data_IF_850155094007
#
_entry.id   IF_850155094007
#
_cell.length_a   1.000
_cell.length_b   1.000
_cell.length_c   1.000
_cell.angle_alpha   90.00
_cell.angle_beta   90.00
_cell.angle_gamma   90.00
#
_symmetry.space_group_name_H-M   'P 1'
#
loop_
_entity.id
_entity.type
_entity.pdbx_description
1 polymer ?
#
# COMPACT_ATOMS: atom_id res chain seq x y z
N UNK A 1 -22.05 -13.61 7.56
CA UNK A 1 -20.97 -13.18 6.97
C UNK A 1 -20.74 -11.75 7.09
N UNK A 2 -19.27 -10.94 6.62
CA UNK A 2 -19.32 -9.73 6.74
C UNK A 2 -20.71 -8.87 6.59
N UNK A 3 -21.03 -8.85 6.29
CA UNK A 3 -22.37 -8.20 5.24
C UNK A 3 -23.32 -7.75 6.54
N UNK A 4 -23.38 -9.27 7.55
CA UNK A 4 -24.71 -9.00 8.06
C UNK A 4 -23.66 -9.05 9.60
N UNK A 5 -22.69 -8.45 9.71
CA UNK A 5 -22.05 -7.91 11.12
C UNK A 5 -22.19 -6.45 10.79
N UNK A 6 -21.89 -5.81 9.31
CA UNK A 6 -21.97 -4.88 9.09
C UNK A 6 -23.36 -3.83 9.18
N UNK A 7 -24.49 -4.94 8.90
CA UNK A 7 -25.93 -4.75 8.48
C UNK A 7 -26.30 -4.40 10.54
N UNK A 8 -25.45 -5.28 10.98
CA UNK A 8 -26.12 -5.36 12.85
C UNK A 8 -25.29 -3.98 13.16
N UNK A 9 -24.04 -3.56 12.79
CA UNK A 9 -23.62 -2.30 13.36
C UNK A 9 -24.35 -1.00 12.43
N UNK A 10 -24.95 -1.05 11.92
CA UNK A 10 -25.35 -0.05 11.46
C UNK A 10 -26.80 0.12 12.15
N UNK A 11 -27.78 -1.08 12.40
CA UNK A 11 -28.58 -0.83 13.41
C UNK A 11 -28.85 -0.43 14.17
N UNK A 12 -27.60 -0.48 14.94
CA UNK A 12 -26.87 -0.23 16.66
C UNK A 12 -26.40 1.20 16.75
N UNK A 13 -26.59 1.90 15.04
CA UNK A 13 -25.73 3.48 15.01
C UNK A 13 -24.61 3.46 14.49
N UNK A 14 -23.66 2.12 14.35
CA UNK A 14 -22.60 2.56 14.52
C UNK A 14 -21.75 2.44 12.78
N UNK A 15 -21.93 3.39 12.60
CA UNK A 15 -21.38 3.86 11.50
C UNK A 15 -20.31 3.80 10.81
N UNK A 16 -19.08 3.83 11.96
CA UNK A 16 -17.67 3.72 11.61
C UNK A 16 -17.33 2.31 11.79
N UNK A 17 -17.72 1.36 12.58
CA UNK A 17 -17.73 -0.27 12.32
C UNK A 17 -18.42 -0.70 11.16
N UNK A 18 -19.57 -0.27 10.51
CA UNK A 18 -20.17 -0.54 9.39
C UNK A 18 -18.97 -0.43 8.14
N UNK A 19 -18.58 0.97 8.19
CA UNK A 19 -18.11 1.68 6.89
C UNK A 19 -16.61 0.50 7.22
N UNK A 20 -15.99 0.22 8.12
CA UNK A 20 -14.70 -0.31 8.28
C UNK A 20 -15.22 -2.27 8.00
N UNK A 21 -15.80 -2.33 8.18
CA UNK A 21 -16.51 -3.59 7.51
C UNK A 21 -16.65 -3.80 6.20
N UNK A 22 -17.67 -2.49 5.54
CA UNK A 22 -17.12 -2.65 4.48
C UNK A 22 -16.41 -2.57 3.32
N UNK A 23 -14.80 -1.76 3.83
CA UNK A 23 -13.55 -1.57 3.13
C UNK A 23 -12.61 -3.38 3.78
N UNK A 24 -13.06 -3.36 4.79
CA UNK A 24 -12.53 -4.62 4.96
C UNK A 24 -12.64 -6.11 3.41
N UNK A 25 -14.10 -5.66 3.73
CA UNK A 25 -14.52 -7.02 2.73
C UNK A 25 -14.00 -6.47 0.64
N UNK A 26 -14.31 -5.27 0.89
CA UNK A 26 -13.69 -4.77 -0.44
C UNK A 26 -12.20 -5.34 -0.72
N UNK A 27 -11.26 -5.00 0.74
CA UNK A 27 -9.94 -5.41 0.32
C UNK A 27 -9.39 -7.22 0.56
N UNK A 28 -10.09 -7.74 1.36
CA UNK A 28 -10.47 -9.43 1.04
C UNK A 28 -10.97 -9.71 -0.52
N UNK A 29 -11.89 -9.13 -0.95
CA UNK A 29 -12.50 -9.16 -1.88
C UNK A 29 -10.35 -9.02 -3.44
N UNK A 30 -10.57 -7.86 -2.93
CA UNK A 30 -9.07 -7.48 -4.44
C UNK A 30 -8.27 -8.34 -3.75
N UNK A 31 -7.71 -9.14 -2.44
CA UNK A 31 -7.04 -9.98 -2.08
C UNK A 31 -7.16 -11.89 -2.84
N UNK A 32 -8.36 -12.23 -2.67
CA UNK A 32 -8.97 -13.43 -3.72
C UNK A 32 -9.04 -13.23 -5.10
N UNK A 33 -9.66 -12.42 -5.48
CA UNK A 33 -9.56 -11.95 -7.03
C UNK A 33 -8.31 -11.71 -7.54
N UNK A 34 -7.37 -11.66 -7.00
CA UNK A 34 -5.76 -11.52 -7.54
C UNK A 34 -4.71 -12.69 -6.99
N UNK A 35 -5.05 -13.60 -5.88
CA UNK A 35 -4.79 -15.21 -5.87
C UNK A 35 -4.60 -15.60 -6.81
N UNK A 36 -3.01 -15.98 -7.47
CA UNK A 36 -2.53 -17.08 -8.81
C UNK A 36 -2.58 -16.25 -10.10
N UNK A 37 -3.22 -14.49 -9.88
CA UNK A 37 -2.92 -13.60 -11.08
C UNK A 37 -1.45 -13.54 -11.52
N UNK A 38 -0.90 -13.24 -12.61
CA UNK A 38 0.19 -13.01 -12.57
C UNK A 38 0.25 -11.19 -12.78
N UNK A 39 -0.72 -10.38 -13.31
CA UNK A 39 -1.01 -9.07 -13.39
C UNK A 39 -2.47 -8.85 -13.20
N UNK A 40 -2.34 -7.64 -12.84
CA UNK A 40 -3.32 -6.66 -12.39
C UNK A 40 -3.32 -5.25 -13.25
N UNK A 41 -4.80 -4.61 -13.27
CA UNK A 41 -4.46 -2.81 -13.92
C UNK A 41 -3.99 -2.23 -12.53
N UNK A 42 -3.15 -1.33 -13.33
CA UNK A 42 -2.65 -0.12 -12.08
C UNK A 42 -3.90 0.68 -11.35
N UNK A 43 -4.90 0.60 -12.28
CA UNK A 43 -6.39 1.17 -11.83
C UNK A 43 -6.87 0.32 -10.60
N UNK A 44 -6.35 -0.79 -10.82
CA UNK A 44 -7.08 -1.79 -9.56
C UNK A 44 -6.26 -1.86 -8.44
N UNK A 45 -5.08 -1.84 -8.66
CA UNK A 45 -4.28 -1.96 -7.36
C UNK A 45 -4.12 -0.64 -6.85
N UNK A 46 -4.50 0.91 -7.77
CA UNK A 46 -4.52 2.00 -6.92
C UNK A 46 -5.91 1.93 -5.79
N UNK A 47 -6.90 1.51 -6.44
CA UNK A 47 -8.41 1.41 -5.73
C UNK A 47 -8.01 0.28 -4.65
N UNK A 48 -7.40 -0.15 -4.61
CA UNK A 48 -6.84 -1.40 -3.10
C UNK A 48 -5.82 -0.21 -2.67
N UNK A 49 -4.81 0.41 -2.57
CA UNK A 49 -4.40 1.35 -2.17
C UNK A 49 -5.10 2.06 -1.36
N UNK A 50 -6.31 2.80 -2.05
CA UNK A 50 -7.29 3.99 -1.56
C UNK A 50 -8.10 3.47 -0.43
N UNK A 51 -8.52 1.85 -0.45
CA UNK A 51 -9.21 0.96 0.91
C UNK A 51 -8.13 0.79 1.89
N UNK A 52 -6.96 0.43 1.59
CA UNK A 52 -6.38 -0.02 2.80
C UNK A 52 -5.92 1.74 3.57
N UNK A 53 -5.65 2.36 3.05
CA UNK A 53 -5.31 4.17 3.23
C UNK A 53 -6.61 4.52 4.38
N UNK A 54 -7.91 4.35 3.69
CA UNK A 54 -9.23 4.68 4.18
C UNK A 54 -9.20 3.85 5.39
N UNK A 55 -9.19 2.52 5.32
CA UNK A 55 -8.69 1.97 6.99
C UNK A 55 -8.27 2.55 8.08
N UNK A 56 -6.81 3.00 7.34
CA UNK A 56 -5.71 3.32 8.21
C UNK A 56 -6.19 5.01 8.64
N UNK A 57 -7.09 5.71 7.75
CA UNK A 57 -7.38 6.82 8.57
C UNK A 57 -8.33 6.90 9.55
N UNK A 58 -9.34 5.48 9.59
CA UNK A 58 -10.38 5.34 10.24
C UNK A 58 -9.95 4.87 11.75
N UNK A 59 -8.21 4.31 11.69
CA UNK A 59 -7.28 4.15 12.64
C UNK A 59 -7.20 5.68 13.46
N UNK A 60 -5.97 5.82 12.76
CA UNK A 60 -5.08 7.32 13.19
C UNK A 60 -5.87 8.77 13.42
N UNK A 61 -7.11 8.36 12.49
CA UNK A 61 -7.89 9.79 12.24
C UNK A 61 -7.15 10.67 11.69
N UNK A 62 -7.54 12.23 11.97
CA UNK A 62 -6.53 13.34 11.22
C UNK A 62 -4.79 13.38 11.38
N UNK A 63 -4.35 12.59 12.32
CA UNK A 63 -3.09 12.09 12.22
C UNK A 63 -2.51 11.51 11.37
N UNK A 64 -2.99 11.22 10.01
CA UNK A 64 -2.23 10.61 8.82
C UNK A 64 -3.53 10.65 8.02
N UNK A 65 -2.41 11.63 6.92
CA UNK A 65 -2.85 11.98 5.98
C UNK A 65 -2.57 11.27 4.29
N UNK A 66 -2.83 11.27 3.45
CA UNK A 66 -2.47 11.05 2.32
C UNK A 66 -2.72 11.69 0.98
N UNK A 67 -1.91 12.22 0.27
CA UNK A 67 -1.73 12.25 -1.76
C UNK A 67 -1.49 11.39 -2.41
N UNK A 68 -2.59 11.25 -3.64
CA UNK A 68 -2.43 10.53 -4.34
C UNK A 68 -2.53 10.83 -5.79
N UNK A 69 -1.33 11.32 -6.39
CA UNK A 69 -1.15 11.94 -8.12
C UNK A 69 -1.42 11.18 -8.94
N UNK A 70 -1.57 11.00 -9.97
CA UNK A 70 -1.33 9.87 -11.47
C UNK A 70 -1.46 11.06 -12.29
N UNK A 71 -0.26 10.92 -13.26
CA UNK A 71 -0.45 11.74 -14.50
C UNK A 71 -1.06 11.86 -15.63
N UNK A 72 -2.12 12.46 -16.05
CA UNK A 72 -3.55 12.87 -16.80
C UNK A 72 -3.19 12.07 -17.83
N UNK A 73 -1.72 11.89 -18.28
CA UNK A 73 -1.66 11.20 -19.87
C UNK A 73 -1.59 9.82 -19.40
N UNK A 74 -1.20 8.97 -18.45
CA UNK A 74 -1.54 7.86 -17.90
C UNK A 74 -2.78 6.69 -17.89
N UNK A 75 -3.11 6.06 -19.23
CA UNK A 75 -4.08 4.96 -19.07
C UNK A 75 -3.91 4.14 -17.88
N UNK A 76 -4.17 4.90 -16.71
CA UNK A 76 -4.06 3.52 -15.60
C UNK A 76 -4.81 1.96 -15.76
N UNK A 77 -5.74 1.95 -16.91
CA UNK A 77 -6.59 1.02 -16.85
C UNK A 77 -5.92 -0.15 -17.93
N UNK A 78 -5.49 0.35 -19.10
CA UNK A 78 -4.74 -0.12 -19.85
C UNK A 78 -3.44 -1.08 -18.84
N UNK A 79 -2.85 -0.14 -17.97
CA UNK A 79 -0.92 -0.70 -17.43
C UNK A 79 -1.05 -1.27 -16.56
N UNK A 80 -0.60 -2.29 -16.96
CA UNK A 80 -0.77 -3.92 -16.08
C UNK A 80 0.41 -3.74 -15.16
N UNK A 81 0.14 -4.45 -13.82
CA UNK A 81 1.38 -4.64 -12.85
C UNK A 81 0.96 -5.20 -11.69
N UNK A 82 1.98 -5.92 -11.05
CA UNK A 82 1.88 -6.88 -10.20
C UNK A 82 0.84 -7.11 -9.44
N UNK A 83 -0.44 -7.57 -8.82
CA UNK A 83 -0.91 -7.24 -7.98
C UNK A 83 0.02 -7.27 -6.74
N UNK A 84 -0.72 -6.47 -5.17
CA UNK A 84 -0.11 -6.58 -4.21
C UNK A 84 1.73 -6.21 -4.34
N UNK A 85 1.89 -4.98 -4.93
CA UNK A 85 2.93 -4.70 -5.11
C UNK A 85 3.49 -3.11 -4.66
N UNK A 86 2.32 -2.47 -4.38
CA UNK A 86 2.24 -1.27 -4.01
C UNK A 86 1.93 -1.55 -2.17
N UNK A 87 1.33 -2.11 -1.80
CA UNK A 87 0.65 -2.53 -0.01
C UNK A 87 1.93 -2.31 0.73
N UNK A 88 3.26 -3.39 0.42
CA UNK A 88 4.27 -3.41 1.45
C UNK A 88 4.62 -1.83 1.29
N UNK A 89 4.78 -1.05 0.42
CA UNK A 89 5.65 -0.26 0.63
C UNK A 89 4.89 1.20 1.36
N UNK A 90 3.04 0.95 1.09
CA UNK A 90 2.53 2.06 1.85
C UNK A 90 2.83 1.51 3.35
N UNK A 91 2.53 0.45 3.84
CA UNK A 91 2.37 -0.60 4.89
C UNK A 91 3.37 -0.13 5.57
N UNK A 92 4.56 0.25 4.89
CA UNK A 92 6.57 0.74 5.51
C UNK A 92 6.19 2.05 6.42
N UNK A 93 5.72 3.10 5.10
CA UNK A 93 5.68 4.46 5.32
C UNK A 93 4.70 4.67 6.72
N UNK A 94 3.93 4.17 7.02
CA UNK A 94 2.53 4.27 7.80
C UNK A 94 3.14 3.00 9.32
N UNK A 95 3.72 2.38 8.86
CA UNK A 95 4.31 1.81 10.40
C UNK A 95 5.67 1.93 10.61
N UNK A 96 6.44 2.21 9.62
CA UNK A 96 7.79 2.07 10.21
C UNK A 96 7.40 4.30 10.24
N UNK A 97 7.12 4.50 9.26
CA UNK A 97 7.51 6.45 9.25
C UNK A 97 6.95 6.90 9.71
N UNK A 98 5.43 6.72 10.35
CA UNK A 98 4.12 7.55 10.89
C UNK A 98 3.23 7.23 11.97
N UNK A 99 3.57 5.93 12.49
CA UNK A 99 3.03 5.14 13.42
C UNK A 99 3.26 6.03 15.04
N UNK A 100 4.73 6.86 14.92
CA UNK A 100 5.15 7.28 16.62
C UNK A 100 4.65 8.49 16.15
N UNK A 101 3.65 9.55 14.73
CA UNK A 101 3.84 10.65 14.73
C UNK A 101 2.75 11.06 15.47
N UNK A 102 2.38 12.63 16.33
CA UNK A 102 1.18 12.67 17.11
C UNK A 102 0.28 13.16 15.98
N UNK A 103 0.93 14.19 14.97
CA UNK A 103 0.43 14.98 14.07
C UNK A 103 0.77 15.12 13.46
N UNK A 104 0.29 15.35 11.97
CA UNK A 104 0.99 15.92 10.78
C UNK A 104 1.30 15.11 9.80
N UNK A 105 1.18 13.50 9.94
CA UNK A 105 1.29 12.37 9.40
C UNK A 105 0.94 12.40 7.44
N UNK A 106 2.22 12.39 6.64
CA UNK A 106 1.80 12.75 5.10
C UNK A 106 2.31 11.66 4.72
N UNK A 107 1.42 10.82 3.42
CA UNK A 107 2.05 10.21 2.66
C UNK A 107 1.63 10.90 1.10
N UNK A 108 2.67 11.10 0.44
CA UNK A 108 2.47 11.21 -0.66
C UNK A 108 3.04 9.78 -2.05
N UNK A 109 1.70 9.60 -3.02
CA UNK A 109 1.98 8.46 -3.73
C UNK A 109 2.07 9.41 -5.13
N UNK A 110 2.86 9.54 -6.01
CA UNK A 110 2.73 10.07 -7.14
C UNK A 110 3.45 8.81 -8.43
N UNK A 111 2.70 8.71 -9.62
CA UNK A 111 2.94 8.10 -10.67
C UNK A 111 2.84 8.77 -11.60
N UNK A 112 3.83 7.95 -12.60
CA UNK A 112 4.12 9.29 -13.89
C UNK A 112 4.89 8.05 -14.74
N UNK A 113 4.31 8.58 -15.88
CA UNK A 113 5.03 7.62 -16.93
C UNK A 113 6.20 8.55 -17.98
N UNK A 114 7.43 7.74 -17.85
CA UNK A 114 8.49 8.56 -18.75
C UNK A 114 9.07 7.12 -19.54
N UNK A 115 9.43 7.60 -20.48
CA UNK A 115 9.90 7.17 -21.93
C UNK A 115 9.48 4.99 -21.54
N UNK A 116 8.41 4.95 -21.95
CA UNK A 116 7.70 3.73 -21.49
C UNK A 116 8.16 3.09 -20.20
N UNK A 117 8.21 3.49 -19.02
CA UNK A 117 8.51 3.16 -17.85
C UNK A 117 7.61 3.70 -16.79
N UNK A 118 7.47 2.73 -16.17
CA UNK A 118 6.00 3.20 -15.05
C UNK A 118 7.25 4.07 -13.47
N UNK A 119 7.30 5.15 -13.14
CA UNK A 119 7.48 5.59 -12.04
C UNK A 119 6.41 5.52 -11.05
N UNK A 120 6.23 4.56 -9.78
CA UNK A 120 5.91 4.71 -8.57
C UNK A 120 6.73 5.77 -7.74
N UNK A 121 6.30 6.30 -6.77
CA UNK A 121 7.00 7.15 -5.79
C UNK A 121 6.23 7.13 -4.28
N UNK A 122 6.64 6.81 -3.57
CA UNK A 122 5.86 6.77 -2.63
C UNK A 122 6.78 7.13 -1.20
N UNK A 123 6.18 8.43 -1.07
CA UNK A 123 6.90 9.59 0.40
C UNK A 123 6.45 9.84 1.53
N UNK A 124 7.34 9.28 2.70
CA UNK A 124 6.07 9.11 4.30
C UNK A 124 7.17 10.79 4.71
N UNK A 125 6.69 11.71 5.50
CA UNK A 125 7.22 12.38 6.24
C UNK A 125 7.54 12.00 7.60
N UNK A 126 7.89 10.56 8.10
CA UNK A 126 8.14 10.36 9.33
C UNK A 126 9.32 11.02 9.75
N UNK A 127 9.97 9.64 10.55
CA UNK A 127 11.08 9.88 11.31
C UNK A 127 12.58 9.67 10.49
N UNK A 128 12.41 9.02 8.98
CA UNK A 128 13.26 8.62 8.47
C UNK A 128 14.07 7.39 8.84
N UNK A 129 15.20 7.02 8.75
CA UNK A 129 16.36 6.70 8.58
C UNK A 129 18.02 7.25 8.66
N UNK A 130 18.66 6.95 9.66
CA UNK A 130 19.85 6.99 9.26
C UNK A 130 20.63 6.10 8.05
N UNK A 131 21.69 6.81 8.05
CA UNK A 131 22.65 6.38 6.53
C UNK A 131 22.59 5.23 7.16
N UNK A 132 23.21 4.50 8.43
CA UNK A 132 23.54 3.61 8.39
C UNK A 132 22.38 2.01 8.43
N UNK A 133 21.51 2.63 8.91
CA UNK A 133 19.91 1.99 8.52
C UNK A 133 19.68 1.74 7.52
N UNK A 134 19.69 2.69 6.43
CA UNK A 134 19.16 3.12 5.35
C UNK A 134 20.37 1.97 4.18
N UNK A 135 21.27 1.89 4.84
CA UNK A 135 22.89 0.69 3.87
C UNK A 135 22.31 -0.42 4.36
N UNK A 136 22.19 -0.84 5.67
CA UNK A 136 21.65 -2.03 6.20
C UNK A 136 19.92 -2.60 5.48
N UNK A 137 19.61 -1.72 5.25
CA UNK A 137 18.21 -1.90 4.72
C UNK A 137 18.19 -2.33 3.32
N UNK A 138 19.06 -1.25 2.56
CA UNK A 138 19.34 -1.73 1.11
C UNK A 138 20.54 -3.14 0.79
N UNK A 139 21.20 -3.52 1.53
CA UNK A 139 21.45 -4.84 1.61
C UNK A 139 20.73 -5.86 1.70
N UNK A 140 19.53 -5.58 2.98
CA UNK A 140 18.86 -6.82 3.30
C UNK A 140 17.64 -6.83 2.13
N UNK A 141 17.17 -5.80 1.00
CA UNK A 141 16.38 -5.91 -0.02
C UNK A 141 17.24 -6.46 -1.06
N UNK A 142 18.64 -7.04 -1.49
CA UNK A 142 19.40 -7.38 -2.37
C UNK A 142 19.22 -9.01 -1.45
N UNK A 143 20.20 -8.99 -0.51
CA UNK A 143 20.64 -10.05 -0.25
C UNK A 143 19.18 -10.82 0.52
N UNK A 144 19.55 -12.47 0.63
CA UNK A 144 17.64 -12.67 1.26
C UNK A 144 18.06 -12.70 2.44
N UNK A 145 16.93 -12.13 3.24
CA UNK A 145 17.01 -11.72 4.75
C UNK A 145 16.20 -13.11 5.56
N UNK A 146 17.10 -13.26 6.82
CA UNK A 146 16.22 -14.20 7.48
C UNK A 146 14.88 -14.04 7.65
N UNK A 147 13.86 -15.28 7.87
CA UNK A 147 12.60 -15.12 7.52
C UNK A 147 11.73 -14.56 8.69
N UNK A 148 12.54 -13.85 9.84
CA UNK A 148 11.88 -12.90 10.77
C UNK A 148 12.34 -11.39 10.92
N UNK A 149 12.79 -11.13 9.68
CA UNK A 149 13.07 -9.43 9.62
C UNK A 149 11.93 -8.37 9.28
N UNK A 150 11.93 -7.33 9.58
CA UNK A 150 10.58 -6.52 9.25
C UNK A 150 11.52 -5.94 7.55
N UNK A 151 11.86 -6.14 6.87
CA UNK A 151 12.01 -6.07 5.74
C UNK A 151 11.69 -7.13 4.69
N UNK A 152 11.06 -8.14 5.12
CA UNK A 152 11.03 -9.15 4.37
C UNK A 152 10.04 -8.86 3.06
N UNK A 153 8.83 -7.77 3.17
CA UNK A 153 8.05 -7.68 2.27
C UNK A 153 8.45 -6.72 1.29
N UNK A 154 9.68 -5.78 1.61
CA UNK A 154 10.38 -5.14 0.75
C UNK A 154 11.25 -5.56 -0.29
N UNK A 155 12.10 -6.21 0.41
CA UNK A 155 13.00 -7.74 -0.67
C UNK A 155 11.67 -8.40 -1.18
N UNK A 156 11.02 -8.90 -1.18
CA UNK A 156 9.65 -9.77 -1.74
C UNK A 156 9.29 -9.14 -2.82
N UNK A 157 9.29 -7.78 -2.72
CA UNK A 157 9.04 -7.18 -3.87
C UNK A 157 9.73 -6.52 -4.79
N UNK A 158 11.36 -6.38 -4.27
CA UNK A 158 12.54 -6.37 -5.14
C UNK A 158 12.35 -7.75 -5.80
N UNK A 159 12.55 -8.61 -5.36
CA UNK A 159 12.52 -10.42 -6.19
C UNK A 159 11.37 -10.35 -7.19
N UNK A 160 9.97 -10.00 -7.15
CA UNK A 160 9.23 -9.95 -7.80
C UNK A 160 9.25 -9.40 -8.96
N UNK A 161 9.55 -7.75 -8.47
CA UNK A 161 10.35 -6.60 -9.72
C UNK A 161 11.23 -7.49 -10.87
N UNK A 162 12.53 -8.05 -10.08
CA UNK A 162 13.56 -8.28 -11.00
C UNK A 162 13.35 -9.47 -11.42
N UNK A 163 12.32 -10.42 -10.77
CA UNK A 163 11.68 -11.95 -12.13
C UNK A 163 10.65 -11.70 -13.24
N UNK A 164 9.89 -10.31 -13.07
CA UNK A 164 8.83 -10.17 -13.72
C UNK A 164 8.93 -9.17 -14.89
N UNK A 165 9.72 -8.03 -15.09
CA UNK A 165 10.48 -6.78 -15.52
C UNK A 165 11.58 -7.09 -15.71
N UNK A 166 12.49 -7.53 -15.39
CA UNK A 166 13.94 -7.70 -15.14
C UNK A 166 14.76 -6.63 -14.71
N UNK A 167 16.40 -6.80 -14.45
CA UNK A 167 16.83 -5.34 -14.03
C UNK A 167 16.96 -4.25 -15.29
#
# INVERSE_FOLDING_TARGET
>A
TLETIRMQALSCGNRNVATSIKLLGKSMRYVLDNTGTSFTTLTKELEYIKTYLSIQQLRFGDRVNYTLQVDEDLDTNSCKILPLLLQPVVENAILHGLESKTEDGMITIQIASADATLLITIKDNGQGMTNEELDALRDRIRNHPSSDTPSIGLYNINQRISLFYGE
#
